data_IF_231527152008
#
_entry.id   IF_231527152008
#
_cell.length_a   1.000
_cell.length_b   1.000
_cell.length_c   1.000
_cell.angle_alpha   90.00
_cell.angle_beta   90.00
_cell.angle_gamma   90.00
#
_symmetry.space_group_name_H-M   'P 1'
#
loop_
_entity.id
_entity.type
_entity.pdbx_description
1 polymer ?
#
# COMPACT_ATOMS: atom_id res chain seq x y z
N UNK A 1 -41.82 -72.32 1.52
CA UNK A 1 -41.96 -72.73 2.99
C UNK A 1 -41.28 -71.83 4.12
N UNK A 2 -41.37 -70.48 3.89
CA UNK A 2 -41.58 -69.94 4.70
C UNK A 2 -41.50 -69.30 6.34
N UNK A 3 -40.54 -68.01 5.88
CA UNK A 3 -41.03 -67.05 6.99
C UNK A 3 -40.86 -67.19 8.16
N UNK A 4 -39.78 -66.86 8.90
CA UNK A 4 -39.78 -66.21 10.08
C UNK A 4 -38.67 -64.54 10.23
N UNK A 5 -39.02 -63.88 10.27
CA UNK A 5 -38.72 -61.93 10.35
C UNK A 5 -38.72 -62.12 12.12
N UNK A 6 -38.05 -61.85 12.71
CA UNK A 6 -37.99 -60.53 14.01
C UNK A 6 -36.27 -60.28 14.23
N UNK A 7 -35.64 -59.01 13.97
CA UNK A 7 -36.14 -58.18 14.30
C UNK A 7 -35.23 -57.50 15.73
N UNK A 8 -33.93 -57.56 14.96
CA UNK A 8 -33.14 -56.65 15.77
C UNK A 8 -32.43 -55.34 15.43
N UNK A 9 -33.00 -54.67 15.67
CA UNK A 9 -32.53 -52.96 15.71
C UNK A 9 -31.36 -52.56 16.42
N UNK A 10 -30.10 -52.40 15.45
CA UNK A 10 -28.67 -51.51 16.55
C UNK A 10 -27.83 -51.01 15.52
N UNK A 11 -27.73 -49.90 14.90
CA UNK A 11 -26.84 -49.08 15.29
C UNK A 11 -25.51 -49.14 13.82
N UNK A 12 -26.18 -48.13 13.23
CA UNK A 12 -25.54 -47.48 11.67
C UNK A 12 -23.63 -47.40 12.16
N UNK A 13 -22.69 -47.88 12.07
CA UNK A 13 -21.21 -46.59 11.94
C UNK A 13 -21.61 -45.58 11.87
N UNK A 14 -21.58 -44.70 12.46
CA UNK A 14 -21.28 -43.15 12.25
C UNK A 14 -19.58 -43.34 12.44
N UNK A 15 -19.12 -42.63 10.78
CA UNK A 15 -17.82 -42.67 10.71
C UNK A 15 -17.23 -42.04 9.86
N UNK A 16 -17.17 -40.38 10.04
CA UNK A 16 -16.51 -39.72 10.19
C UNK A 16 -16.60 -39.07 8.37
N UNK A 17 -17.02 -38.66 7.41
CA UNK A 17 -16.66 -37.73 6.27
C UNK A 17 -15.91 -36.62 7.05
N UNK A 18 -14.92 -36.18 6.88
CA UNK A 18 -13.64 -35.42 6.95
C UNK A 18 -14.05 -34.51 5.93
N UNK A 19 -14.77 -33.03 5.85
CA UNK A 19 -14.97 -32.18 5.38
C UNK A 19 -14.05 -31.72 5.18
N UNK A 20 -12.80 -31.45 4.45
CA UNK A 20 -11.64 -30.58 4.41
C UNK A 20 -11.93 -29.54 4.20
N UNK A 21 -12.79 -28.71 5.08
CA UNK A 21 -12.87 -26.99 4.83
C UNK A 21 -11.58 -26.48 4.92
N UNK A 22 -11.21 -26.37 3.75
CA UNK A 22 -10.14 -25.64 3.30
C UNK A 22 -10.60 -24.25 3.56
N UNK A 23 -10.45 -23.73 4.65
CA UNK A 23 -10.63 -22.55 5.21
C UNK A 23 -9.28 -21.78 4.67
N UNK A 24 -9.56 -21.17 3.05
CA UNK A 24 -8.78 -19.86 2.53
C UNK A 24 -8.78 -18.84 3.64
N UNK A 25 -7.50 -18.74 4.45
CA UNK A 25 -7.43 -17.80 4.98
C UNK A 25 -6.81 -16.85 4.38
N UNK A 26 -7.47 -16.09 3.55
CA UNK A 26 -7.09 -14.99 3.16
C UNK A 26 -6.47 -14.09 3.92
N UNK A 27 -5.09 -14.36 4.08
CA UNK A 27 -4.51 -13.47 4.49
C UNK A 27 -4.92 -11.72 4.04
N UNK A 28 -5.38 -10.44 4.94
CA UNK A 28 -5.50 -9.49 4.25
C UNK A 28 -4.16 -9.19 3.75
N UNK A 29 -4.48 -8.87 2.37
CA UNK A 29 -3.05 -7.99 1.88
C UNK A 29 -2.58 -6.91 2.27
N UNK A 30 -2.07 -6.74 3.07
CA UNK A 30 -1.84 -5.79 3.16
C UNK A 30 -0.90 -4.21 2.45
N UNK A 31 -2.22 -3.47 2.39
CA UNK A 31 -2.12 -2.58 1.42
C UNK A 31 -1.02 -1.21 2.49
N UNK A 32 -0.35 -1.08 1.33
CA UNK A 32 0.20 0.29 1.69
C UNK A 32 -0.68 1.66 2.21
N UNK A 33 -0.81 2.56 2.50
CA UNK A 33 -1.45 3.80 2.83
C UNK A 33 -3.00 3.70 2.59
N UNK A 34 -3.79 3.07 3.53
CA UNK A 34 -4.89 2.55 3.01
C UNK A 34 -5.79 3.54 2.21
N UNK A 35 -6.49 3.82 0.73
CA UNK A 35 -7.20 4.40 0.11
C UNK A 35 -7.17 5.97 0.51
N UNK A 36 -7.56 6.51 1.50
CA UNK A 36 -7.24 7.56 2.35
C UNK A 36 -6.15 8.06 2.14
N UNK A 37 -4.89 7.47 2.59
CA UNK A 37 -3.35 8.46 2.67
C UNK A 37 -3.89 8.34 1.38
N UNK A 38 -3.25 7.27 0.52
CA UNK A 38 -2.93 7.63 -1.06
C UNK A 38 -3.32 8.53 -1.81
N UNK A 39 -4.82 8.94 -1.41
CA UNK A 39 -5.27 9.91 -2.29
C UNK A 39 -5.00 11.31 -1.88
N UNK A 40 -4.70 11.29 -0.18
CA UNK A 40 -4.00 12.69 0.56
C UNK A 40 -3.01 13.46 -0.28
N UNK A 41 -1.89 11.97 -0.04
CA UNK A 41 -0.49 12.26 -0.60
C UNK A 41 -0.49 12.88 -2.21
N UNK A 42 -1.30 12.19 -2.88
CA UNK A 42 -2.23 12.75 -4.77
C UNK A 42 -2.25 13.76 -4.62
N UNK A 43 -3.21 14.34 -3.54
CA UNK A 43 -3.76 15.44 -3.84
C UNK A 43 -2.97 16.92 -3.18
N UNK A 44 -2.02 16.16 -2.03
CA UNK A 44 -1.53 17.22 -1.67
C UNK A 44 0.05 17.31 -3.23
N UNK A 45 0.76 16.49 -4.00
CA UNK A 45 1.58 16.52 -4.15
C UNK A 45 0.92 17.03 -5.94
N UNK A 46 0.04 16.59 -6.70
CA UNK A 46 -0.29 17.20 -7.54
C UNK A 46 -0.95 19.07 -7.22
N UNK A 47 -0.98 19.27 -6.13
CA UNK A 47 -1.46 20.93 -5.91
C UNK A 47 -0.23 21.64 -5.91
N UNK A 48 1.21 20.75 -6.20
CA UNK A 48 2.23 21.45 -5.46
C UNK A 48 3.00 21.50 -6.93
N UNK A 49 2.20 20.76 -7.83
CA UNK A 49 3.34 20.49 -9.11
C UNK A 49 3.57 22.10 -9.91
N UNK A 50 5.13 21.94 -10.32
CA UNK A 50 5.35 23.14 -11.43
C UNK A 50 4.23 23.08 -12.60
N UNK A 51 4.14 24.26 -12.90
CA UNK A 51 3.37 24.25 -14.31
C UNK A 51 3.68 22.90 -15.89
N UNK A 52 4.78 23.27 -15.57
CA UNK A 52 5.51 21.71 -16.92
C UNK A 52 5.41 20.03 -16.24
N UNK A 53 5.20 19.85 -15.09
CA UNK A 53 4.99 18.81 -14.34
C UNK A 53 3.41 18.58 -14.67
N UNK A 54 2.62 19.40 -14.03
CA UNK A 54 1.32 19.67 -13.94
C UNK A 54 0.71 19.24 -15.38
N UNK A 55 1.09 19.95 -16.48
CA UNK A 55 1.01 19.41 -17.95
C UNK A 55 1.04 18.16 -18.32
N UNK A 56 2.49 17.65 -17.69
CA UNK A 56 2.66 16.56 -17.98
C UNK A 56 1.68 15.18 -16.84
N UNK A 57 1.03 15.26 -16.34
CA UNK A 57 0.57 14.25 -15.37
C UNK A 57 -0.86 14.70 -15.95
N UNK A 58 -1.44 15.69 -16.26
CA UNK A 58 -2.45 15.83 -17.23
C UNK A 58 -2.89 15.04 -18.86
N UNK A 59 -1.52 15.51 -19.33
CA UNK A 59 -1.21 14.31 -20.11
C UNK A 59 -1.29 12.72 -20.18
N UNK A 60 -0.57 12.71 -19.37
CA UNK A 60 -0.43 11.20 -18.60
C UNK A 60 -1.78 10.47 -18.24
N UNK A 61 -2.55 11.06 -17.57
CA UNK A 61 -3.10 10.76 -16.79
C UNK A 61 -4.58 10.78 -17.87
N UNK A 62 -5.63 9.43 -17.79
CA UNK A 62 -7.23 9.05 -18.59
C UNK A 62 -7.87 10.24 -18.58
N UNK A 63 -8.71 10.15 -19.56
CA UNK A 63 -9.56 11.44 -20.17
C UNK A 63 -10.69 11.54 -19.09
N UNK A 64 -10.99 9.92 -18.56
CA UNK A 64 -12.36 9.93 -17.60
C UNK A 64 -12.08 10.31 -16.20
N UNK A 65 -10.36 10.80 -15.33
CA UNK A 65 -10.63 11.16 -14.28
C UNK A 65 -10.37 12.50 -14.27
N UNK A 66 -10.50 12.97 -15.29
CA UNK A 66 -10.85 14.78 -15.66
C UNK A 66 -9.30 15.10 -14.88
N UNK A 67 -7.91 14.90 -15.46
CA UNK A 67 -6.71 15.08 -14.63
C UNK A 67 -6.74 15.13 -12.97
N UNK A 68 -7.61 14.41 -12.73
CA UNK A 68 -7.37 14.15 -11.12
C UNK A 68 -6.74 12.85 -11.12
N UNK A 69 -4.92 13.19 -10.20
CA UNK A 69 -4.03 12.31 -9.92
C UNK A 69 -4.48 11.14 -8.40
N UNK A 70 -4.99 11.77 -7.64
CA UNK A 70 -5.51 11.26 -6.52
C UNK A 70 -6.61 9.95 -7.12
N UNK A 71 -7.42 9.89 -8.32
CA UNK A 71 -8.37 9.33 -8.69
C UNK A 71 -7.69 7.86 -8.61
N UNK A 72 -6.45 7.40 -9.45
CA UNK A 72 -5.83 6.76 -9.69
C UNK A 72 -4.78 5.92 -8.73
N UNK A 73 -4.78 6.97 -7.36
CA UNK A 73 -3.31 6.85 -6.71
C UNK A 73 -3.85 5.56 -6.06
N UNK A 74 -4.51 4.67 -6.00
CA UNK A 74 -4.89 3.70 -5.36
C UNK A 74 -5.07 2.34 -6.75
N UNK A 75 -4.62 2.44 -7.85
CA UNK A 75 -4.48 1.89 -8.70
C UNK A 75 -3.30 0.60 -8.39
N UNK A 76 -2.09 0.95 -8.03
CA UNK A 76 -1.02 -0.37 -8.09
C UNK A 76 -2.27 -1.30 -6.77
N UNK A 77 -2.20 -0.97 -5.70
CA UNK A 77 -3.05 -1.71 -4.99
C UNK A 77 -4.28 -2.75 -5.43
N UNK A 78 -4.93 -2.02 -6.47
CA UNK A 78 -5.91 -2.78 -7.29
C UNK A 78 -4.89 -4.26 -8.01
N UNK A 79 -4.18 -3.71 -9.10
CA UNK A 79 -3.52 -4.42 -9.55
C UNK A 79 -2.13 -5.73 -9.32
N UNK A 80 -1.52 -5.58 -8.21
CA UNK A 80 -0.94 -6.51 -7.30
C UNK A 80 -1.43 -7.77 -7.32
N UNK A 81 -2.70 -7.98 -6.67
CA UNK A 81 -3.34 -8.58 -7.04
C UNK A 81 -3.49 -10.29 -8.69
N UNK A 82 -3.24 -9.33 -9.72
CA UNK A 82 -3.61 -9.67 -11.10
C UNK A 82 -2.44 -10.29 -11.38
N UNK A 83 -2.25 -11.55 -12.21
CA UNK A 83 -1.47 -12.15 -12.85
C UNK A 83 -0.43 -11.71 -13.64
N UNK A 84 -0.66 -10.00 -14.39
CA UNK A 84 0.23 -10.08 -15.03
C UNK A 84 0.73 -8.63 -14.17
N UNK A 85 0.53 -8.20 -13.12
CA UNK A 85 1.20 -7.77 -12.13
C UNK A 85 1.60 -8.31 -10.86
N UNK A 86 1.65 -9.73 -10.90
CA UNK A 86 2.14 -9.69 -9.40
C UNK A 86 3.16 -9.29 -9.23
N UNK A 87 4.18 -9.51 -10.31
CA UNK A 87 5.77 -8.95 -9.62
C UNK A 87 5.63 -7.34 -9.32
N UNK A 88 4.53 -6.61 -8.84
CA UNK A 88 4.44 -5.50 -8.58
C UNK A 88 4.17 -5.78 -6.79
N UNK A 89 3.91 -6.89 -6.29
CA UNK A 89 3.38 -6.77 -4.66
C UNK A 89 4.59 -6.79 -3.98
N UNK A 90 5.82 -7.25 -4.31
CA UNK A 90 7.19 -6.67 -3.32
C UNK A 90 7.29 -5.23 -3.36
N UNK A 91 6.91 -4.52 -4.23
CA UNK A 91 7.21 -3.12 -4.90
C UNK A 91 6.92 -2.59 -3.74
N UNK A 92 5.47 -2.78 -2.99
CA UNK A 92 4.86 -1.97 -2.03
C UNK A 92 5.44 -1.63 -0.75
N UNK A 93 6.81 -2.32 -0.41
CA UNK A 93 7.19 -2.60 0.86
C UNK A 93 8.58 -2.81 1.11
N UNK A 94 9.52 -2.81 2.09
CA UNK A 94 10.82 -2.79 2.39
C UNK A 94 10.98 -3.78 3.61
N UNK A 95 11.46 -4.92 3.35
CA UNK A 95 11.92 -5.75 4.38
C UNK A 95 13.20 -5.70 5.75
N UNK A 96 13.01 -4.81 6.68
CA UNK A 96 14.23 -4.83 7.19
C UNK A 96 14.63 -5.66 8.19
N UNK A 97 15.88 -6.12 8.60
CA UNK A 97 15.75 -6.97 9.64
C UNK A 97 15.81 -6.44 11.21
N UNK A 98 14.99 -7.46 12.00
CA UNK A 98 14.10 -7.17 12.79
C UNK A 98 15.32 -6.49 13.95
N UNK A 99 15.01 -5.54 14.95
CA UNK A 99 15.60 -4.53 15.48
C UNK A 99 17.03 -4.11 15.16
N UNK A 100 16.89 -3.73 13.67
CA UNK A 100 18.16 -3.90 13.43
C UNK A 100 18.11 -1.94 13.25
N UNK A 101 16.61 -2.00 12.97
CA UNK A 101 16.42 -0.21 13.36
C UNK A 101 17.02 0.55 11.82
N UNK A 102 17.57 -0.03 10.74
CA UNK A 102 18.29 0.35 10.21
C UNK A 102 18.03 0.29 8.59
N UNK A 103 17.44 0.98 7.53
CA UNK A 103 17.54 0.60 5.91
C UNK A 103 19.14 0.09 5.74
N UNK A 104 19.33 -0.70 4.91
CA UNK A 104 20.60 -0.30 3.70
C UNK A 104 20.16 -0.86 2.76
N UNK A 105 20.17 0.29 1.38
CA UNK A 105 19.29 -0.91 0.08
C UNK A 105 20.25 -1.71 -0.58
N UNK A 106 21.34 -2.17 -0.31
CA UNK A 106 22.33 -3.17 -1.06
C UNK A 106 21.97 -4.73 0.08
N UNK A 107 21.24 -4.73 0.95
CA UNK A 107 20.78 -5.61 1.78
C UNK A 107 19.64 -5.82 1.58
N UNK A 108 18.41 -4.67 1.86
CA UNK A 108 16.95 -4.72 2.38
C UNK A 108 16.38 -4.97 0.77
N UNK A 109 16.91 -3.83 -0.14
CA UNK A 109 15.68 -4.09 -1.35
C UNK A 109 16.13 -4.88 -2.38
N UNK A 110 15.14 -6.07 -1.90
CA UNK A 110 15.16 -7.74 -2.75
C UNK A 110 13.46 -7.72 -2.73
N UNK A 111 13.25 -9.23 -3.29
CA UNK A 111 12.06 -9.91 -3.59
C UNK A 111 11.96 -11.14 -2.04
N UNK A 112 11.39 -11.32 -1.89
CA UNK A 112 11.62 -13.19 -0.85
C UNK A 112 12.40 -14.10 -1.79
N UNK A 113 12.96 -13.85 -3.11
CA UNK A 113 13.45 -14.83 -3.93
C UNK A 113 15.38 -13.82 -4.13
N UNK A 114 15.58 -13.08 -3.65
CA UNK A 114 16.76 -12.30 -3.60
C UNK A 114 16.80 -11.77 -4.67
N UNK A 115 15.51 -11.19 -5.70
CA UNK A 115 15.59 -10.57 -6.67
C UNK A 115 16.15 -8.78 -6.31
N UNK A 116 17.19 -8.36 -6.44
CA UNK A 116 17.60 -6.59 -6.73
C UNK A 116 17.04 -6.21 -6.66
N UNK A 117 16.38 -4.76 -6.23
CA UNK A 117 15.96 -3.72 -6.64
C UNK A 117 14.61 -3.75 -6.28
N UNK A 118 14.03 -4.97 -6.10
CA UNK A 118 12.19 -5.73 -6.37
C UNK A 118 11.79 -5.00 -4.90
N UNK A 119 12.42 -3.85 -3.89
CA UNK A 119 11.61 -3.20 -3.05
C UNK A 119 10.41 -1.93 -3.56
N UNK A 120 9.92 -1.05 -2.45
CA UNK A 120 9.57 0.45 -2.76
C UNK A 120 10.97 1.43 -3.27
N UNK A 121 11.69 1.28 -2.77
CA UNK A 121 12.79 2.51 -3.20
C UNK A 121 13.65 2.27 -4.75
N UNK A 122 13.54 0.95 -4.56
CA UNK A 122 13.76 0.31 -6.10
C UNK A 122 12.90 0.38 -6.70
N UNK A 123 11.27 0.79 -6.60
CA UNK A 123 10.54 0.72 -7.11
C UNK A 123 10.58 2.47 -7.86
N UNK A 124 10.21 3.49 -6.77
CA UNK A 124 10.64 4.40 -7.32
C UNK A 124 11.61 5.07 -7.69
N UNK A 125 13.02 4.43 -7.71
CA UNK A 125 14.30 4.87 -8.37
C UNK A 125 14.33 4.50 -9.75
N UNK A 126 13.44 3.21 -10.73
CA UNK A 126 13.12 3.03 -11.63
C UNK A 126 11.94 3.58 -12.15
N UNK A 127 10.99 3.73 -11.35
CA UNK A 127 9.51 4.81 -12.38
C UNK A 127 10.00 6.07 -12.41
N UNK A 128 10.91 6.64 -11.42
CA UNK A 128 11.45 7.93 -11.78
C UNK A 128 12.57 8.26 -12.72
N UNK A 129 13.03 7.20 -12.72
CA UNK A 129 13.92 7.51 -14.28
C UNK A 129 13.47 6.77 -15.42
N UNK A 130 11.90 6.47 -15.95
CA UNK A 130 11.50 6.13 -17.16
C UNK A 130 10.56 7.84 -17.12
N UNK A 131 10.24 8.13 -16.33
CA UNK A 131 9.88 9.55 -16.39
C UNK A 131 10.35 10.43 -16.66
N UNK A 132 11.75 10.63 -16.57
CA UNK A 132 12.98 11.27 -16.68
C UNK A 132 12.67 11.36 -18.64
N UNK A 133 12.82 10.12 -19.11
CA UNK A 133 12.60 9.80 -20.48
C UNK A 133 11.11 10.74 -21.11
N UNK A 134 9.91 10.97 -20.53
CA UNK A 134 8.88 11.26 -21.07
C UNK A 134 9.20 12.25 -21.91
N UNK A 135 9.82 13.45 -21.93
CA UNK A 135 10.21 14.85 -22.69
C UNK A 135 10.73 14.15 -23.59
N UNK A 136 11.59 13.29 -23.71
CA UNK A 136 12.75 13.19 -25.30
C UNK A 136 11.70 11.92 -25.88
N UNK A 137 11.16 11.15 -25.24
CA UNK A 137 10.01 9.93 -26.04
C UNK A 137 10.72 8.75 -25.87
N UNK A 138 9.88 7.57 -25.38
CA UNK A 138 10.85 6.38 -25.31
C UNK A 138 10.37 5.61 -26.27
N UNK A 139 11.69 4.74 -27.29
CA UNK A 139 12.01 3.84 -28.17
C UNK A 139 11.27 2.63 -28.18
N UNK A 140 11.48 2.69 -26.42
CA UNK A 140 11.03 1.07 -26.08
C UNK A 140 9.51 1.23 -25.33
N UNK A 141 8.71 0.55 -26.50
CA UNK A 141 7.55 0.18 -26.09
C UNK A 141 6.75 -0.39 -25.51
N UNK A 142 7.51 -0.92 -23.99
CA UNK A 142 7.01 -1.58 -23.31
C UNK A 142 7.00 -0.32 -22.12
N UNK A 143 7.20 0.61 -21.79
CA UNK A 143 7.50 1.64 -20.84
C UNK A 143 5.82 2.26 -21.18
N UNK A 144 5.17 1.87 -20.20
CA UNK A 144 3.83 2.86 -20.26
C UNK A 144 3.82 3.96 -19.11
N UNK A 145 4.20 5.16 -19.66
CA UNK A 145 4.44 6.51 -18.77
C UNK A 145 3.00 6.75 -18.07
N UNK A 146 1.62 6.07 -18.20
CA UNK A 146 0.84 6.39 -17.76
C UNK A 146 1.25 5.24 -16.29
N UNK A 147 1.27 4.23 -16.40
CA UNK A 147 1.58 3.34 -15.14
C UNK A 147 2.95 3.69 -14.42
N UNK A 148 3.75 4.05 -15.13
CA UNK A 148 4.90 5.01 -14.01
C UNK A 148 4.40 6.02 -13.58
N UNK A 149 4.00 6.66 -13.42
CA UNK A 149 3.68 8.06 -13.02
C UNK A 149 2.35 7.48 -11.70
N UNK A 150 1.46 6.71 -12.03
CA UNK A 150 0.26 6.19 -10.81
C UNK A 150 1.86 4.83 -10.33
N UNK A 151 2.25 4.21 -10.21
CA UNK A 151 3.36 3.49 -9.42
C UNK A 151 3.80 4.43 -8.88
N UNK A 152 4.67 5.39 -9.40
CA UNK A 152 5.68 6.57 -8.50
C UNK A 152 4.71 6.96 -7.80
N UNK A 153 3.40 7.89 -7.70
CA UNK A 153 2.48 8.68 -7.07
C UNK A 153 2.57 7.53 -5.70
N UNK A 154 1.83 6.44 -6.38
CA UNK A 154 1.99 5.32 -5.03
C UNK A 154 2.86 4.91 -4.33
N UNK A 155 3.89 4.49 -4.66
CA UNK A 155 4.77 4.08 -4.03
C UNK A 155 5.73 5.15 -3.24
N UNK A 156 5.58 6.65 -3.92
CA UNK A 156 6.02 7.59 -3.17
C UNK A 156 4.92 7.92 -1.62
N UNK A 157 3.58 7.85 -1.79
CA UNK A 157 2.72 7.22 -0.34
C UNK A 157 3.68 5.90 0.56
N UNK A 158 3.85 5.04 -0.29
CA UNK A 158 3.91 3.65 0.63
C UNK A 158 5.26 3.86 1.07
N UNK A 159 6.60 4.26 0.87
CA UNK A 159 7.75 4.62 1.19
C UNK A 159 7.58 5.87 2.49
N UNK A 160 6.43 6.64 2.57
CA UNK A 160 6.40 7.66 3.83
C UNK A 160 5.66 6.61 4.93
N UNK A 161 5.03 5.51 4.60
CA UNK A 161 4.28 4.93 5.71
C UNK A 161 4.82 4.27 6.29
N UNK A 162 5.45 4.09 7.65
CA UNK A 162 6.51 3.44 8.85
C UNK A 162 6.39 1.95 7.93
N UNK A 163 5.12 1.35 8.64
CA UNK A 163 5.36 -0.19 8.93
C UNK A 163 5.48 -0.48 7.32
N UNK A 164 5.48 0.24 6.05
CA UNK A 164 5.70 -0.45 5.04
C UNK A 164 7.55 -0.17 4.75
N UNK A 165 8.32 0.30 5.61
CA UNK A 165 10.31 -0.17 5.94
C UNK A 165 9.79 -0.94 7.56
N UNK A 166 9.27 -2.03 7.28
CA UNK A 166 9.30 -2.98 8.44
C UNK A 166 9.79 -3.83 8.97
N UNK A 167 9.79 -4.81 9.96
CA UNK A 167 10.51 -5.61 10.17
C UNK A 167 10.05 -7.20 9.43
N UNK A 168 11.22 -7.93 8.50
CA UNK A 168 10.84 -9.02 8.21
C UNK A 168 9.83 -10.23 8.61
N UNK A 169 10.22 -10.23 10.07
CA UNK A 169 9.33 -11.45 10.88
C UNK A 169 7.42 -10.77 11.22
N UNK A 170 7.48 -9.93 11.35
CA UNK A 170 6.04 -9.25 11.89
C UNK A 170 5.25 -9.36 10.67
N UNK A 171 5.96 -9.15 9.53
CA UNK A 171 5.09 -8.75 8.06
C UNK A 171 5.36 -7.34 8.40
N UNK A 172 6.24 -6.43 8.56
CA UNK A 172 5.75 -4.84 8.51
C UNK A 172 4.59 -4.61 9.37
N UNK A 173 4.67 -5.48 10.74
CA UNK A 173 3.10 -5.86 11.77
C UNK A 173 2.09 -5.91 11.77
N UNK A 174 1.89 -6.62 10.28
CA UNK A 174 0.43 -7.64 9.82
C UNK A 174 0.16 -8.70 10.47
N UNK A 175 1.43 -9.10 11.12
CA UNK A 175 1.04 -10.59 12.20
C UNK A 175 1.11 -9.67 13.54
N UNK A 176 0.83 -8.50 14.13
CA UNK A 176 1.02 -8.24 15.18
C UNK A 176 -0.54 -8.05 15.57
N UNK A 177 -1.55 -8.72 15.33
CA UNK A 177 -3.21 -8.64 16.12
C UNK A 177 -3.33 -7.79 17.50
N UNK A 178 -4.17 -6.54 16.85
CA UNK A 178 -4.57 -6.07 18.09
C UNK A 178 -5.95 -5.56 17.94
N UNK A 179 -6.23 -4.60 18.87
CA UNK A 179 -7.55 -4.29 18.87
C UNK A 179 -7.31 -2.61 18.96
N UNK A 180 -7.90 -2.21 17.67
CA UNK A 180 -8.05 -0.26 17.73
C UNK A 180 -9.59 0.13 18.28
N UNK A 181 -9.63 0.62 19.44
CA UNK A 181 -10.64 0.80 20.14
C UNK A 181 -11.23 -0.19 20.28
N UNK A 182 -12.88 -0.17 20.06
CA UNK A 182 -13.82 -1.83 19.94
C UNK A 182 -13.57 -2.63 19.06
N UNK A 183 -12.93 -2.53 17.48
CA UNK A 183 -12.49 -3.89 16.84
C UNK A 183 -11.49 -4.53 16.78
N UNK A 184 -11.09 -5.68 16.02
CA UNK A 184 -10.11 -6.19 15.66
C UNK A 184 -9.26 -5.07 14.65
N UNK A 185 -8.16 -5.47 14.74
CA UNK A 185 -6.98 -5.05 13.71
C UNK A 185 -5.77 -5.50 14.29
N UNK A 186 -4.87 -5.10 12.72
CA UNK A 186 -3.40 -5.08 13.14
C UNK A 186 -2.61 -4.07 13.19
N UNK A 187 -1.45 -4.43 13.76
CA UNK A 187 -0.61 -2.96 14.06
C UNK A 187 -0.13 -2.23 12.57
N UNK A 188 -0.18 -2.62 11.24
CA UNK A 188 0.69 -2.41 10.27
C UNK A 188 -1.08 -1.12 9.84
N UNK A 189 -2.32 -1.53 10.17
CA UNK A 189 -3.09 -1.14 9.31
C UNK A 189 -3.59 0.06 10.28
N UNK A 190 -3.63 0.03 11.56
CA UNK A 190 -3.53 0.93 12.20
C UNK A 190 -3.01 2.00 11.85
N UNK A 191 -1.64 1.98 11.60
CA UNK A 191 -0.80 3.33 10.50
C UNK A 191 -1.34 3.40 9.03
N UNK A 192 -1.44 2.64 8.57
CA UNK A 192 -2.12 2.47 6.98
C UNK A 192 -4.00 3.09 6.95
N UNK A 193 -4.40 3.28 8.12
CA UNK A 193 -6.16 3.76 7.98
C UNK A 193 -6.71 3.97 9.49
N UNK A 194 -6.32 3.19 10.03
CA UNK A 194 -7.26 3.47 11.84
C UNK A 194 -6.58 4.74 12.21
N UNK A 195 -5.39 5.24 12.56
CA UNK A 195 -5.77 6.89 12.93
C UNK A 195 -6.22 7.40 11.82
N UNK A 196 -5.58 7.41 10.68
CA UNK A 196 -6.49 8.47 9.72
C UNK A 196 -7.75 8.74 10.26
N UNK A 197 -8.81 7.33 9.97
CA UNK A 197 -10.10 7.43 10.23
C UNK A 197 -10.53 8.09 11.55
N UNK A 198 -9.81 7.61 12.35
CA UNK A 198 -10.23 8.02 13.62
C UNK A 198 -9.84 9.70 13.75
N UNK A 199 -8.78 10.16 13.18
CA UNK A 199 -9.04 11.58 13.06
C UNK A 199 -9.96 12.14 12.55
N UNK A 200 -10.12 11.85 10.93
CA UNK A 200 -11.02 12.29 10.56
C UNK A 200 -12.05 12.70 10.99
N UNK A 201 -12.67 11.61 11.99
CA UNK A 201 -13.85 11.51 12.20
C UNK A 201 -14.09 12.25 13.58
N UNK A 202 -13.15 12.07 14.24
CA UNK A 202 -13.10 13.53 15.43
C UNK A 202 -13.05 14.44 15.32
N UNK A 203 -12.63 15.07 14.28
CA UNK A 203 -11.99 16.03 14.03
C UNK A 203 -12.54 16.97 12.61
N UNK A 204 -13.10 16.32 11.69
CA UNK A 204 -13.23 16.71 10.50
C UNK A 204 -14.39 16.36 10.00
N UNK A 205 -15.60 15.70 10.70
CA UNK A 205 -16.80 15.27 10.22
C UNK A 205 -16.85 14.11 9.40
N UNK A 206 -15.39 13.30 9.13
CA UNK A 206 -15.76 12.15 8.23
C UNK A 206 -14.94 12.73 6.87
N UNK A 207 -14.91 14.38 6.50
CA UNK A 207 -14.56 14.80 5.28
C UNK A 207 -12.89 15.16 4.92
N UNK A 208 -12.57 14.49 4.39
CA UNK A 208 -10.86 14.33 4.16
C UNK A 208 -10.65 15.96 3.49
N UNK A 209 -11.43 16.63 3.13
CA UNK A 209 -10.85 17.87 2.25
C UNK A 209 -10.64 18.87 3.31
N UNK A 210 -11.04 18.46 4.74
CA UNK A 210 -10.79 19.99 5.96
C UNK A 210 -8.88 19.20 6.26
N UNK A 211 -8.81 17.73 6.58
CA UNK A 211 -8.04 17.23 7.10
C UNK A 211 -6.84 17.88 5.56
N UNK A 212 -6.88 17.73 5.24
CA UNK A 212 -5.89 18.61 3.40
C UNK A 212 -5.68 19.69 3.21
N UNK A 213 -6.48 20.92 4.09
CA UNK A 213 -6.35 22.41 4.25
C UNK A 213 -5.49 22.58 5.26
N UNK A 214 -5.75 21.49 6.49
CA UNK A 214 -5.20 21.87 7.72
C UNK A 214 -4.03 21.28 7.60
N UNK A 215 -3.93 20.19 6.75
CA UNK A 215 -1.87 19.65 6.23
C UNK A 215 -1.22 20.68 5.71
N UNK A 216 -2.16 21.34 4.38
CA UNK A 216 -1.48 22.42 3.32
C UNK A 216 -1.24 23.58 4.45
N UNK A 217 -1.89 23.68 5.43
CA UNK A 217 -2.02 25.04 6.32
C UNK A 217 -0.67 24.93 7.07
N UNK A 218 -0.34 23.92 7.61
CA UNK A 218 0.68 23.21 8.56
C UNK A 218 1.69 23.62 7.78
N UNK A 219 2.25 23.16 6.47
CA UNK A 219 3.34 23.23 6.06
C UNK A 219 3.45 24.27 5.11
N UNK A 220 2.70 25.05 5.32
CA UNK A 220 2.99 26.68 4.54
C UNK A 220 3.30 27.68 5.26
N UNK A 221 2.52 27.58 6.22
CA UNK A 221 2.56 28.71 7.58
C UNK A 221 2.52 28.63 8.72
N UNK A 222 2.55 26.99 9.49
CA UNK A 222 1.95 26.22 10.77
C UNK A 222 3.09 26.00 10.98
N UNK A 223 3.18 24.79 11.55
CA UNK A 223 4.39 24.17 12.66
C UNK A 223 5.77 23.80 11.71
N UNK A 224 4.81 22.94 10.70
CA UNK A 224 6.13 22.48 9.94
C UNK A 224 6.53 23.32 8.83
N UNK A 225 6.39 24.35 8.83
CA UNK A 225 6.74 25.34 7.73
C UNK A 225 8.25 25.88 7.44
N UNK A 226 8.94 25.87 8.92
CA UNK A 226 10.66 25.37 8.88
C UNK A 226 10.91 24.59 8.43
N UNK A 227 10.40 23.17 8.69
CA UNK A 227 10.99 22.05 8.42
C UNK A 227 10.58 21.65 7.33
N UNK A 228 10.42 21.90 6.12
CA UNK A 228 10.13 21.73 4.95
C UNK A 228 10.77 21.90 4.04
N UNK A 229 11.78 22.65 4.24
CA UNK A 229 13.38 22.37 3.57
C UNK A 229 13.82 21.45 4.28
N UNK A 230 13.84 20.77 5.45
CA UNK A 230 14.94 19.48 5.60
C UNK A 230 13.86 18.60 5.46
N UNK A 231 12.89 18.33 4.49
CA UNK A 231 12.23 17.39 3.96
C UNK A 231 13.23 16.38 2.61
N UNK A 232 13.80 17.29 2.25
CA UNK A 232 14.08 16.60 0.97
C UNK A 232 15.56 15.45 1.56
N UNK A 233 15.50 15.37 2.97
CA UNK A 233 16.48 14.22 3.36
C UNK A 233 16.50 13.70 4.20
N UNK A 234 14.90 13.33 4.51
CA UNK A 234 14.21 12.62 5.71
C UNK A 234 13.49 11.62 5.09
N UNK A 235 13.60 10.11 5.24
CA UNK A 235 12.47 8.94 5.06
C UNK A 235 13.01 7.42 5.47
N UNK A 236 13.92 7.67 6.48
CA UNK A 236 14.54 6.29 7.57
C UNK A 236 14.65 6.51 9.09
N UNK A 237 13.35 6.98 9.75
CA UNK A 237 13.39 7.31 11.57
C UNK A 237 12.52 6.88 12.17
N UNK A 238 11.09 6.74 11.69
CA UNK A 238 10.17 6.42 12.17
C UNK A 238 9.49 5.27 12.31
N UNK A 239 10.05 4.12 11.37
CA UNK A 239 9.87 2.31 11.59
C UNK A 239 11.21 2.19 11.55
N UNK A 240 12.51 3.33 11.44
CA UNK A 240 13.27 2.39 11.77
C UNK A 240 14.33 2.94 12.67
#
# INVERSE_FOLDING_TARGET
MDRLRRLWMSLLPFGFLLFFSSAFIGVPGALAWSKEGHVMTCQIAQALLEPEASEAVYQLLPDHVKGNLSALCTWPDQIRHWYKYRWTSPLHFIDTPDNACSFQYSRDCHDPQGVEDMCVAGAVKNFTSQLIHYKEGTSDRRYNMTEALLFLSHFMGDIHQPMHVGFTTDEGGNTIELRWFRHKSNLHHVWDREIILTGLADYYDKDVSFLLQDIERNYTDGIWSDDVTSWNIVMISLSV
#
